data_IF_001482210781
#
_entry.id   IF_001482210781
#
_cell.length_a   1.000
_cell.length_b   1.000
_cell.length_c   1.000
_cell.angle_alpha   90.00
_cell.angle_beta   90.00
_cell.angle_gamma   90.00
#
_symmetry.space_group_name_H-M   'P 1'
#
loop_
_entity.id
_entity.type
_entity.pdbx_description
1 polymer ?
#
# COMPACT_ATOMS: atom_id res chain seq x y z
N UNK A 1 -61.65 -23.93 -13.57
CA UNK A 1 -61.15 -22.96 -13.90
C UNK A 1 -60.03 -23.06 -12.27
N UNK A 2 -59.09 -23.93 -13.22
CA UNK A 2 -57.62 -23.76 -12.42
C UNK A 2 -56.90 -22.47 -12.45
N UNK A 3 -56.51 -21.60 -10.68
CA UNK A 3 -56.04 -20.76 -10.84
C UNK A 3 -54.13 -21.69 -10.78
N UNK A 4 -53.31 -21.16 -11.67
CA UNK A 4 -52.11 -21.43 -11.24
C UNK A 4 -51.18 -20.22 -10.63
N UNK A 5 -51.19 -20.55 -9.47
CA UNK A 5 -50.38 -19.11 -9.08
C UNK A 5 -48.54 -19.36 -9.11
N UNK A 6 -48.36 -18.97 -9.48
CA UNK A 6 -46.73 -18.61 -10.14
C UNK A 6 -45.93 -18.10 -9.05
N UNK A 7 -45.59 -18.75 -8.31
CA UNK A 7 -44.18 -18.20 -7.33
C UNK A 7 -43.16 -17.97 -7.80
N UNK A 8 -42.99 -16.58 -7.77
CA UNK A 8 -41.93 -16.02 -7.96
C UNK A 8 -40.61 -16.01 -7.14
N UNK A 9 -39.71 -16.87 -7.03
CA UNK A 9 -38.74 -17.11 -6.04
C UNK A 9 -37.61 -16.19 -6.70
N UNK A 10 -37.68 -15.07 -6.02
CA UNK A 10 -36.93 -13.86 -6.18
C UNK A 10 -35.37 -14.33 -5.17
N UNK A 11 -34.48 -14.60 -6.34
CA UNK A 11 -33.15 -14.78 -6.13
C UNK A 11 -32.45 -13.27 -5.76
N UNK A 12 -32.41 -13.23 -4.47
CA UNK A 12 -31.88 -12.09 -3.66
C UNK A 12 -30.16 -12.13 -4.29
N UNK A 13 -29.77 -11.31 -5.04
CA UNK A 13 -28.55 -11.04 -5.44
C UNK A 13 -27.26 -10.38 -4.59
N UNK A 14 -27.30 -11.07 -3.58
CA UNK A 14 -26.45 -10.15 -2.30
C UNK A 14 -25.18 -9.56 -2.79
N UNK A 15 -25.34 -7.96 -2.93
CA UNK A 15 -23.91 -7.58 -3.56
C UNK A 15 -22.62 -7.55 -2.91
N UNK A 16 -21.60 -8.22 -3.46
CA UNK A 16 -20.73 -8.80 -3.29
C UNK A 16 -19.87 -7.51 -2.41
N UNK A 17 -19.53 -7.14 -1.80
CA UNK A 17 -19.02 -6.14 -0.86
C UNK A 17 -17.65 -5.74 -0.69
N UNK A 18 -17.17 -5.49 -2.08
CA UNK A 18 -15.40 -5.18 -2.78
C UNK A 18 -15.48 -4.74 -1.78
N UNK A 19 -13.88 -4.70 -1.28
CA UNK A 19 -12.97 -4.01 -0.31
C UNK A 19 -12.99 -2.48 -0.88
N UNK A 20 -13.29 -1.54 0.20
CA UNK A 20 -13.10 -0.40 -0.23
C UNK A 20 -12.32 0.61 0.04
N UNK A 21 -11.05 0.02 1.10
CA UNK A 21 -10.22 0.71 1.55
C UNK A 21 -8.88 -0.41 2.09
N UNK A 22 -7.58 -0.03 1.70
CA UNK A 22 -6.77 -0.75 1.93
C UNK A 22 -5.42 -0.03 3.07
N UNK A 23 -4.94 -0.64 4.32
CA UNK A 23 -4.93 -0.14 5.20
C UNK A 23 -3.26 -0.74 5.24
N UNK A 24 -2.71 0.10 5.44
CA UNK A 24 -0.90 -0.16 4.84
C UNK A 24 0.26 0.21 6.52
N UNK A 25 0.81 -0.67 6.72
CA UNK A 25 1.67 -0.31 8.28
C UNK A 25 2.86 -0.46 7.46
N UNK A 26 4.15 0.34 7.49
CA UNK A 26 5.50 0.72 7.19
C UNK A 26 6.20 0.39 8.22
N UNK A 27 6.90 -0.73 8.43
CA UNK A 27 7.81 -1.20 9.47
C UNK A 27 8.98 -0.49 9.18
N UNK A 28 9.99 0.75 9.73
CA UNK A 28 11.06 0.88 9.17
C UNK A 28 12.47 0.93 10.46
N UNK A 29 13.28 0.61 9.73
CA UNK A 29 14.66 0.58 10.68
C UNK A 29 15.86 1.15 10.38
N UNK A 30 15.97 2.12 10.92
CA UNK A 30 17.42 2.63 11.01
C UNK A 30 18.47 1.74 11.76
N UNK A 31 19.18 0.88 10.32
CA UNK A 31 19.91 -0.20 11.47
C UNK A 31 21.63 0.64 11.82
N UNK A 32 22.10 1.68 11.34
CA UNK A 32 23.08 2.40 12.20
C UNK A 32 22.35 2.96 13.86
N UNK A 33 21.64 3.48 13.63
CA UNK A 33 20.82 4.05 14.77
C UNK A 33 20.73 2.82 16.09
N UNK A 34 20.03 1.72 14.89
CA UNK A 34 19.24 0.52 16.24
C UNK A 34 17.92 0.89 16.45
N UNK A 35 17.25 1.36 15.97
CA UNK A 35 16.25 2.52 16.05
C UNK A 35 14.68 1.89 14.97
N UNK A 36 13.49 1.54 15.53
CA UNK A 36 12.88 1.31 14.51
C UNK A 36 11.27 2.18 15.37
N UNK A 37 10.82 2.32 13.87
CA UNK A 37 9.66 2.99 13.13
C UNK A 37 8.31 2.56 13.00
N UNK A 38 7.02 3.47 13.07
CA UNK A 38 5.76 2.59 12.04
C UNK A 38 5.27 3.44 12.26
N UNK A 39 4.56 3.51 10.55
CA UNK A 39 4.22 5.06 9.87
C UNK A 39 3.11 3.74 9.48
N UNK A 40 2.04 4.06 9.80
CA UNK A 40 0.36 3.68 9.21
C UNK A 40 -0.10 4.59 8.29
N UNK A 41 -0.80 3.80 7.15
CA UNK A 41 -1.49 4.93 6.22
C UNK A 41 -2.94 3.94 5.16
N UNK A 42 -3.68 4.83 4.97
CA UNK A 42 -4.80 4.36 4.47
C UNK A 42 -5.59 4.97 3.34
N UNK A 43 -5.48 4.15 2.42
CA UNK A 43 -6.13 4.23 1.05
C UNK A 43 -7.71 4.09 0.44
N UNK A 44 -8.15 4.66 -0.20
CA UNK A 44 -9.51 4.59 -0.42
C UNK A 44 -9.50 3.86 -2.12
N UNK A 45 -10.40 2.79 -2.01
CA UNK A 45 -9.61 2.11 -3.72
C UNK A 45 -10.54 3.14 -4.46
N UNK A 46 -10.02 3.56 -5.89
CA UNK A 46 -10.16 4.73 -6.56
C UNK A 46 -10.45 3.53 -7.89
N UNK A 47 -11.40 2.55 -8.56
CA UNK A 47 -11.13 2.32 -9.73
C UNK A 47 -10.73 3.38 -11.03
N UNK A 48 -9.91 3.44 -11.75
CA UNK A 48 -9.76 4.23 -12.76
C UNK A 48 -8.76 5.69 -12.64
N UNK A 49 -8.47 5.53 -11.30
CA UNK A 49 -7.64 6.97 -11.11
C UNK A 49 -6.34 6.09 -11.00
N UNK A 50 -5.33 7.13 -11.56
CA UNK A 50 -4.04 6.53 -11.26
C UNK A 50 -3.45 6.57 -9.85
N UNK A 51 -2.10 5.68 -9.39
CA UNK A 51 -1.90 5.77 -8.22
C UNK A 51 -1.88 6.93 -7.19
N UNK A 52 -2.97 6.33 -6.36
CA UNK A 52 -2.95 7.53 -4.97
C UNK A 52 -1.23 7.33 -3.92
N UNK A 53 -0.92 8.49 -3.64
CA UNK A 53 1.00 8.08 -3.09
C UNK A 53 0.49 9.10 -1.95
N UNK A 54 1.26 8.58 -0.79
CA UNK A 54 1.46 9.33 0.81
C UNK A 54 2.54 9.17 1.09
N UNK A 55 3.00 10.31 1.17
CA UNK A 55 4.63 10.37 1.50
C UNK A 55 4.95 11.02 3.26
N UNK A 56 6.01 10.42 3.49
CA UNK A 56 6.64 10.38 4.71
C UNK A 56 7.94 10.56 5.41
N UNK A 57 8.45 11.00 5.98
CA UNK A 57 10.02 11.43 6.24
C UNK A 57 10.49 10.49 6.85
N UNK A 58 12.17 9.75 6.57
CA UNK A 58 12.41 8.88 7.74
C UNK A 58 12.92 9.35 8.77
N UNK A 59 12.68 9.31 10.03
CA UNK A 59 13.39 9.78 11.13
C UNK A 59 14.95 10.16 11.07
N UNK A 60 15.30 11.46 11.61
CA UNK A 60 16.57 11.52 11.53
C UNK A 60 17.67 11.96 10.25
N UNK A 61 16.74 11.69 9.11
CA UNK A 61 17.33 11.74 7.91
C UNK A 61 17.05 12.30 6.96
N UNK A 62 17.69 13.04 5.63
CA UNK A 62 17.41 13.40 4.54
C UNK A 62 16.14 13.16 3.37
N UNK A 63 15.52 11.94 3.85
CA UNK A 63 15.31 11.06 2.81
C UNK A 63 13.68 11.33 3.07
N UNK A 64 12.72 11.38 2.00
CA UNK A 64 11.65 11.42 1.82
C UNK A 64 11.08 10.31 1.62
N UNK A 65 10.28 9.33 2.19
CA UNK A 65 9.67 8.30 1.27
C UNK A 65 8.29 8.04 0.98
N UNK A 66 7.50 7.56 -0.15
CA UNK A 66 6.01 7.42 -0.37
C UNK A 66 5.36 6.10 -0.44
N UNK A 67 4.90 5.84 0.01
CA UNK A 67 3.91 4.48 -0.51
C UNK A 67 2.60 4.77 -1.24
N UNK A 68 3.39 4.41 -3.03
CA UNK A 68 2.11 4.06 -3.94
C UNK A 68 1.36 3.13 -3.77
N UNK A 69 0.13 3.49 -4.05
CA UNK A 69 -0.90 2.61 -3.69
C UNK A 69 -2.44 2.82 -5.61
N UNK A 70 -2.16 1.48 -6.12
CA UNK A 70 -2.74 2.03 -7.34
C UNK A 70 -4.59 1.26 -7.12
N UNK A 71 -4.29 0.28 -6.90
CA UNK A 71 -6.07 -0.39 -6.53
C UNK A 71 -5.70 -1.83 -5.95
N UNK A 72 -6.74 -2.57 -5.18
CA UNK A 72 -6.55 -4.00 -4.82
C UNK A 72 -5.84 -5.00 -5.65
N UNK A 73 -6.09 -4.91 -7.03
CA UNK A 73 -5.66 -5.80 -7.71
C UNK A 73 -3.83 -5.55 -8.11
N UNK A 74 -3.40 -4.08 -8.42
CA UNK A 74 -2.63 -3.31 -8.62
C UNK A 74 -1.19 -3.43 -7.62
N UNK A 75 -1.91 -3.27 -6.37
CA UNK A 75 -1.48 -3.07 -4.98
C UNK A 75 -0.85 -1.93 -4.64
N UNK A 76 0.70 -2.05 -4.28
CA UNK A 76 1.71 -0.96 -3.62
C UNK A 76 2.72 -0.97 -4.11
N UNK A 77 3.50 0.30 -4.04
CA UNK A 77 4.85 0.45 -4.39
C UNK A 77 5.30 1.19 -3.46
N UNK A 78 6.74 0.86 -2.55
CA UNK A 78 7.46 1.69 -2.06
C UNK A 78 8.69 2.12 -2.45
N UNK A 79 8.83 3.67 -2.48
CA UNK A 79 9.99 4.28 -2.94
C UNK A 79 10.62 5.51 -1.95
N UNK A 80 11.78 5.75 -1.55
CA UNK A 80 12.72 6.61 -0.76
C UNK A 80 13.68 7.50 -1.68
N UNK A 81 13.50 8.92 -1.60
CA UNK A 81 14.50 9.82 -2.46
C UNK A 81 14.81 10.68 -1.11
N UNK A 82 16.20 10.65 -1.70
CA UNK A 82 17.30 11.72 -1.16
C UNK A 82 16.79 13.28 -1.41
N UNK A 83 16.29 14.04 -0.56
CA UNK A 83 15.49 15.52 -0.95
C UNK A 83 16.72 16.35 -1.25
N UNK A 84 17.77 16.12 -1.10
CA UNK A 84 18.90 17.13 -1.73
C UNK A 84 19.14 17.08 -3.09
N UNK A 85 19.28 16.01 -3.17
CA UNK A 85 20.08 15.59 -4.68
C UNK A 85 18.61 15.23 -6.08
N UNK A 86 17.05 14.90 -5.28
CA UNK A 86 16.64 14.40 -5.91
C UNK A 86 16.29 13.68 -7.28
N UNK A 87 17.29 13.22 -7.76
CA UNK A 87 17.70 12.13 -8.58
C UNK A 87 18.17 10.81 -7.95
N UNK A 88 18.93 10.84 -6.73
CA UNK A 88 18.70 9.57 -6.17
C UNK A 88 17.64 8.79 -5.69
N UNK A 89 16.90 8.59 -5.96
CA UNK A 89 15.49 7.05 -5.77
C UNK A 89 15.95 6.17 -5.71
N UNK A 90 15.35 5.50 -4.84
CA UNK A 90 15.41 3.53 -4.60
C UNK A 90 14.21 3.36 -4.63
N UNK A 91 13.56 2.47 -5.12
CA UNK A 91 12.30 1.75 -5.30
C UNK A 91 11.89 0.32 -5.00
N UNK A 92 11.12 -0.22 -4.20
CA UNK A 92 10.97 -1.70 -4.37
C UNK A 92 10.32 -2.27 -5.34
N UNK A 93 10.06 -3.37 -5.75
CA UNK A 93 9.14 -4.06 -6.67
C UNK A 93 7.55 -3.67 -6.08
N UNK A 94 6.59 -3.81 -6.79
CA UNK A 94 5.35 -3.61 -7.06
C UNK A 94 5.07 -4.89 -6.44
N UNK A 95 3.83 -4.98 -5.46
CA UNK A 95 3.32 -5.90 -4.61
C UNK A 95 1.68 -6.12 -5.05
N UNK A 96 1.50 -6.99 -4.79
CA UNK A 96 -0.44 -7.43 -5.39
C UNK A 96 -0.87 -7.56 -4.22
N UNK A 97 -2.30 -7.09 -3.78
CA UNK A 97 -3.09 -7.15 -2.87
C UNK A 97 -3.96 -8.39 -2.52
N UNK A 98 -4.45 -8.58 -4.37
CA UNK A 98 -5.09 -9.77 -4.10
C UNK A 98 -5.02 -11.12 -3.66
N UNK A 99 -3.91 -11.78 -3.48
CA UNK A 99 -3.68 -13.08 -2.56
C UNK A 99 -3.08 -12.57 -1.11
N UNK A 100 -3.80 -11.69 -0.56
CA UNK A 100 -4.29 -11.49 1.18
C UNK A 100 -3.63 -10.51 1.82
N UNK A 101 -1.89 -10.24 1.49
CA UNK A 101 -1.04 -9.38 2.04
C UNK A 101 -0.11 -9.07 0.89
N UNK A 102 -0.47 -7.14 0.23
CA UNK A 102 0.56 -6.69 -0.83
C UNK A 102 2.04 -6.04 0.56
N UNK A 103 2.68 -7.01 0.25
CA UNK A 103 4.62 -6.53 0.73
C UNK A 103 5.18 -5.90 -0.23
N UNK A 104 6.09 -4.73 0.21
CA UNK A 104 7.11 -4.13 -0.14
C UNK A 104 8.04 -4.12 0.57
N UNK A 105 9.35 -4.55 0.05
CA UNK A 105 10.57 -4.63 0.82
C UNK A 105 11.57 -3.43 0.43
N UNK A 106 12.33 -2.40 0.45
CA UNK A 106 12.81 -1.83 0.01
C UNK A 106 14.12 -1.14 1.25
N UNK A 107 15.72 -1.74 1.09
CA UNK A 107 16.71 -2.01 1.80
C UNK A 107 17.38 -0.71 1.19
N UNK A 108 18.19 0.12 1.58
CA UNK A 108 19.14 1.19 1.20
C UNK A 108 20.30 1.88 1.82
N UNK A 109 22.04 1.73 1.39
CA UNK A 109 22.59 2.32 2.42
C UNK A 109 23.39 3.48 1.02
N UNK A 110 23.39 4.43 1.84
CA UNK A 110 24.11 5.85 0.95
C UNK A 110 24.72 7.28 1.90
N UNK A 111 25.93 7.05 2.07
CA UNK A 111 26.49 7.77 2.81
C UNK A 111 25.95 7.48 4.56
N UNK A 112 25.59 7.69 5.29
CA UNK A 112 25.74 7.75 6.87
C UNK A 112 24.33 7.03 7.09
N UNK A 113 23.64 6.54 5.96
CA UNK A 113 22.42 6.37 6.47
C UNK A 113 22.00 4.96 5.70
N UNK A 114 21.49 4.34 6.45
CA UNK A 114 21.47 2.22 6.53
C UNK A 114 19.59 1.93 6.55
N UNK A 115 19.03 2.12 5.87
CA UNK A 115 17.64 1.64 6.57
C UNK A 115 17.08 0.41 5.54
N UNK A 116 16.30 0.12 6.14
CA UNK A 116 15.15 -1.57 5.80
C UNK A 116 13.54 -0.57 6.53
N UNK A 117 12.94 -0.92 5.17
CA UNK A 117 11.47 -0.96 5.22
C UNK A 117 10.61 -1.83 4.97
N UNK A 118 9.74 -2.31 5.56
CA UNK A 118 8.73 -3.18 5.06
C UNK A 118 7.20 -2.99 5.18
N UNK A 119 6.95 -2.73 3.81
CA UNK A 119 5.23 -2.14 3.63
C UNK A 119 4.83 -3.19 4.08
N UNK A 120 3.53 -3.25 4.50
CA UNK A 120 2.10 -4.57 4.34
C UNK A 120 0.78 -3.84 4.13
N UNK A 121 0.02 -4.24 3.06
CA UNK A 121 -1.84 -3.73 3.04
C UNK A 121 -2.36 -4.95 3.05
N UNK A 122 -3.46 -4.45 3.74
CA UNK A 122 -4.80 -5.45 3.59
C UNK A 122 -6.21 -4.82 3.65
#
# INVERSE_FOLDING_TARGET
MKKLTLIFLQLAVAPLSWASTANCNIEIEDVNAGTKYNVEQKFTNQPGSDAQRKHFKLPGSNYSCTLAFFNLESGTMLSCQFDELGQNFVQSDRSIIGEGNAKNNLSFRYESSFFVLHSSCK
#
